data_IF_125277469907
#
_entry.id   IF_125277469907
#
_cell.length_a   1.000
_cell.length_b   1.000
_cell.length_c   1.000
_cell.angle_alpha   90.00
_cell.angle_beta   90.00
_cell.angle_gamma   90.00
#
_symmetry.space_group_name_H-M   'P 1'
#
loop_
_entity.id
_entity.type
_entity.pdbx_description
1 polymer ?
#
# COMPACT_ATOMS: atom_id res chain seq x y z
N UNK A 1 26.47 35.24 43.40
CA UNK A 1 25.34 34.85 43.30
C UNK A 1 24.71 35.45 41.69
N UNK A 2 25.46 36.67 41.11
CA UNK A 2 24.91 36.91 40.18
C UNK A 2 25.54 36.39 38.91
N UNK A 3 26.59 35.51 39.11
CA UNK A 3 27.45 34.90 37.94
C UNK A 3 26.79 33.28 37.84
N UNK A 4 26.20 33.02 38.69
CA UNK A 4 25.19 31.30 38.65
C UNK A 4 24.07 31.64 38.26
N UNK A 5 23.45 32.87 38.45
CA UNK A 5 22.11 32.96 37.06
C UNK A 5 22.52 33.74 35.85
N UNK A 6 23.72 34.13 35.38
CA UNK A 6 23.84 33.85 34.06
C UNK A 6 24.34 32.77 33.47
N UNK A 7 24.99 31.77 34.16
CA UNK A 7 25.49 30.56 33.58
C UNK A 7 23.78 29.40 33.44
N UNK A 8 22.98 29.90 34.33
CA UNK A 8 21.78 28.94 34.10
C UNK A 8 20.93 28.97 32.87
N UNK A 9 20.93 31.12 33.01
CA UNK A 9 20.24 31.23 31.52
C UNK A 9 20.80 30.68 30.01
N UNK A 10 22.00 30.58 30.09
CA UNK A 10 22.67 30.54 28.57
C UNK A 10 22.30 28.57 28.42
N UNK A 11 22.65 28.06 29.67
CA UNK A 11 22.08 26.60 29.47
C UNK A 11 20.73 26.26 29.33
N UNK A 12 20.06 27.21 29.25
CA UNK A 12 18.21 27.40 29.55
C UNK A 12 18.04 27.82 27.86
N UNK A 13 18.58 28.55 27.60
CA UNK A 13 19.02 28.99 25.83
C UNK A 13 19.29 28.20 24.94
N UNK A 14 20.83 27.38 24.96
CA UNK A 14 21.03 26.39 24.55
C UNK A 14 20.25 25.37 24.06
N UNK A 15 19.61 24.92 25.05
CA UNK A 15 18.63 24.06 24.86
C UNK A 15 17.05 24.12 24.14
N UNK A 16 17.03 25.74 23.95
CA UNK A 16 15.56 25.67 22.86
C UNK A 16 16.17 26.18 21.68
N UNK A 17 17.07 25.74 21.14
CA UNK A 17 18.06 25.98 20.04
C UNK A 17 18.87 24.16 19.84
N UNK A 18 17.98 23.63 19.95
CA UNK A 18 17.89 22.36 19.89
C UNK A 18 17.40 22.29 17.90
N UNK A 19 18.53 21.80 17.30
CA UNK A 19 17.64 21.72 15.55
C UNK A 19 16.20 20.28 15.85
N UNK A 20 15.47 20.59 15.31
CA UNK A 20 13.95 20.03 15.33
C UNK A 20 13.95 18.89 14.44
N UNK A 21 14.66 17.42 14.43
CA UNK A 21 15.15 16.68 13.47
C UNK A 21 13.79 16.91 12.11
N UNK A 22 14.01 17.05 11.32
CA UNK A 22 12.93 17.17 9.97
C UNK A 22 12.20 16.00 10.55
N UNK A 23 10.99 16.23 10.74
CA UNK A 23 9.91 15.49 10.84
C UNK A 23 10.07 14.51 9.71
N UNK A 24 9.71 13.18 9.34
CA UNK A 24 10.49 12.11 8.76
C UNK A 24 9.53 13.20 7.16
N UNK A 25 10.34 13.13 6.52
CA UNK A 25 9.87 14.47 5.05
C UNK A 25 8.23 13.30 4.54
N UNK A 26 7.42 14.67 4.75
CA UNK A 26 6.13 14.76 4.32
C UNK A 26 6.52 13.57 3.10
N UNK A 27 5.32 12.37 3.01
CA UNK A 27 5.12 11.79 1.42
C UNK A 27 4.99 12.80 0.43
N UNK A 28 5.57 12.82 -0.60
CA UNK A 28 5.95 13.99 -1.65
C UNK A 28 4.94 13.52 -2.76
N UNK A 29 3.95 13.92 -2.96
CA UNK A 29 2.81 14.09 -3.52
C UNK A 29 3.23 14.63 -5.30
N UNK A 30 3.23 13.75 -6.13
CA UNK A 30 3.37 13.70 -7.69
C UNK A 30 2.74 13.77 -8.39
N UNK A 31 1.85 14.48 -9.37
CA UNK A 31 1.28 14.68 -10.10
C UNK A 31 1.28 13.43 -11.60
N UNK A 32 0.35 12.46 -11.02
CA UNK A 32 0.80 11.31 -12.48
C UNK A 32 -0.59 12.31 -13.58
N UNK A 33 -1.56 12.48 -13.51
CA UNK A 33 -2.45 13.07 -14.62
C UNK A 33 -2.87 14.77 -13.94
N UNK A 34 -2.81 15.72 -15.03
CA UNK A 34 -2.93 16.67 -14.95
C UNK A 34 -3.39 17.45 -16.43
N UNK A 35 -4.70 17.55 -16.39
CA UNK A 35 -5.02 18.30 -18.11
C UNK A 35 -6.56 18.93 -17.71
N UNK A 36 -6.82 19.71 -18.71
CA UNK A 36 -8.24 20.44 -19.01
C UNK A 36 -9.02 19.85 -20.25
N UNK A 37 -9.97 18.47 -20.08
CA UNK A 37 -10.39 17.72 -21.37
C UNK A 37 -11.63 18.03 -21.33
N UNK A 38 -12.49 18.03 -22.19
CA UNK A 38 -13.82 18.04 -22.93
C UNK A 38 -13.93 16.28 -22.48
N UNK A 39 -14.07 16.29 -20.79
CA UNK A 39 -14.16 14.69 -20.23
C UNK A 39 -14.64 14.58 -19.29
N UNK A 40 -14.62 13.00 -18.17
CA UNK A 40 -15.03 13.17 -17.23
C UNK A 40 -14.26 11.73 -16.57
N UNK A 41 -14.00 11.28 -15.74
CA UNK A 41 -13.74 10.65 -14.86
C UNK A 41 -14.22 9.55 -13.92
N UNK A 42 -14.22 8.35 -14.34
CA UNK A 42 -14.76 7.00 -13.54
C UNK A 42 -13.77 6.66 -12.39
N UNK A 43 -14.52 5.77 -11.85
CA UNK A 43 -13.74 5.23 -10.76
C UNK A 43 -14.49 3.96 -10.60
N UNK A 44 -14.11 2.71 -10.87
CA UNK A 44 -14.45 1.59 -10.25
C UNK A 44 -13.06 0.61 -9.68
N UNK A 45 -13.88 -0.79 -8.85
CA UNK A 45 -12.79 -1.37 -8.25
C UNK A 45 -13.59 -2.21 -7.68
N UNK A 46 -12.82 -3.71 -7.30
CA UNK A 46 -13.38 -4.75 -6.60
C UNK A 46 -12.66 -5.45 -5.47
N UNK A 47 -12.81 -6.48 -4.99
CA UNK A 47 -11.98 -6.82 -3.54
C UNK A 47 -12.14 -8.26 -4.03
N UNK A 48 -10.76 -8.70 -3.94
CA UNK A 48 -9.70 -10.14 -4.42
C UNK A 48 -9.96 -10.88 -3.25
N UNK A 49 -11.08 -10.38 -2.48
CA UNK A 49 -11.08 -11.34 -1.19
C UNK A 49 -12.72 -11.76 -1.22
N UNK A 50 -13.43 -12.46 -0.31
CA UNK A 50 -14.85 -12.57 -0.42
C UNK A 50 -15.63 -13.58 1.09
N UNK A 51 -16.21 -13.90 1.08
CA UNK A 51 -16.68 -14.57 2.31
C UNK A 51 -16.71 -15.96 2.05
N UNK A 52 -16.15 -16.65 3.27
CA UNK A 52 -15.77 -18.08 2.87
C UNK A 52 -17.45 -19.01 2.95
N UNK A 53 -17.02 -20.06 1.77
CA UNK A 53 -17.98 -20.84 2.17
C UNK A 53 -18.52 -21.97 3.07
N UNK A 54 -19.30 -22.53 3.71
CA UNK A 54 -19.98 -23.16 4.48
C UNK A 54 -18.64 -24.50 4.69
N UNK A 55 -18.01 -25.14 3.26
CA UNK A 55 -16.84 -25.58 3.55
C UNK A 55 -15.06 -25.14 3.89
N UNK A 56 -15.15 -23.85 3.22
CA UNK A 56 -13.84 -23.26 3.80
C UNK A 56 -14.04 -22.61 5.13
N UNK A 57 -15.47 -22.45 5.71
CA UNK A 57 -15.65 -21.99 7.37
C UNK A 57 -15.23 -23.35 8.32
N UNK A 58 -15.27 -24.19 7.85
CA UNK A 58 -15.25 -25.23 8.76
C UNK A 58 -16.52 -25.71 9.56
N UNK A 59 -16.42 -27.15 10.60
CA UNK A 59 -17.62 -27.89 11.41
C UNK A 59 -18.28 -26.47 12.23
N UNK A 60 -17.13 -25.83 12.87
CA UNK A 60 -17.71 -25.04 13.97
C UNK A 60 -17.34 -23.03 13.76
N UNK A 61 -17.93 -22.37 12.91
CA UNK A 61 -17.37 -21.12 12.90
C UNK A 61 -18.43 -20.45 14.00
N UNK A 62 -17.24 -19.45 14.28
CA UNK A 62 -17.66 -18.85 15.40
C UNK A 62 -19.16 -17.79 15.13
N UNK A 63 -19.03 -17.45 13.81
CA UNK A 63 -20.45 -16.53 12.93
C UNK A 63 -20.50 -17.33 11.51
N UNK A 64 -21.48 -18.05 11.48
CA UNK A 64 -21.99 -18.43 10.08
C UNK A 64 -21.52 -18.00 9.03
N UNK A 65 -21.01 -18.53 7.99
CA UNK A 65 -20.80 -17.72 6.36
C UNK A 65 -21.73 -16.78 6.17
N UNK A 66 -23.28 -16.93 6.08
CA UNK A 66 -24.35 -16.38 5.61
C UNK A 66 -24.55 -14.46 6.74
N UNK A 67 -23.53 -14.49 7.58
CA UNK A 67 -23.61 -13.19 8.42
C UNK A 67 -22.64 -12.31 7.52
N UNK A 68 -21.58 -12.83 7.28
CA UNK A 68 -20.28 -12.43 6.48
C UNK A 68 -21.59 -11.94 5.12
N UNK A 69 -21.85 -13.13 4.03
CA UNK A 69 -22.70 -12.01 3.04
C UNK A 69 -23.58 -11.30 3.49
N UNK A 70 -24.36 -11.52 4.59
CA UNK A 70 -25.30 -9.99 4.88
C UNK A 70 -24.50 -9.14 4.99
N UNK A 71 -23.60 -8.75 5.54
CA UNK A 71 -22.34 -8.08 5.89
C UNK A 71 -21.86 -7.24 4.63
N UNK A 72 -21.74 -8.06 3.69
CA UNK A 72 -21.14 -7.34 2.32
C UNK A 72 -22.46 -6.94 1.33
N UNK A 73 -23.29 -7.52 1.58
CA UNK A 73 -24.75 -6.82 1.14
C UNK A 73 -25.50 -5.30 2.21
N UNK A 74 -24.73 -5.27 2.88
CA UNK A 74 -25.63 -3.91 3.99
C UNK A 74 -26.70 -4.31 4.76
N UNK A 75 -26.81 -5.37 4.96
CA UNK A 75 -28.03 -6.05 5.57
C UNK A 75 -27.61 -6.85 6.89
N UNK A 76 -26.30 -7.08 6.70
CA UNK A 76 -26.43 -7.91 8.30
C UNK A 76 -25.73 -6.80 9.69
N UNK A 77 -26.10 -6.96 10.60
CA UNK A 77 -25.64 -6.41 11.80
C UNK A 77 -24.42 -6.85 12.74
N UNK A 78 -24.29 -6.29 13.54
CA UNK A 78 -23.45 -7.15 15.00
C UNK A 78 -22.18 -7.26 14.17
N UNK A 79 -21.22 -7.78 15.66
CA UNK A 79 -20.03 -8.34 15.25
C UNK A 79 -19.85 -9.54 14.22
N UNK A 80 -20.76 -10.19 13.80
CA UNK A 80 -20.76 -11.54 13.02
C UNK A 80 -21.08 -10.89 11.47
N UNK A 81 -21.13 -9.75 11.01
CA UNK A 81 -20.78 -8.52 10.10
C UNK A 81 -20.02 -8.00 9.64
N UNK A 82 -19.01 -8.13 10.48
CA UNK A 82 -17.64 -7.47 9.98
C UNK A 82 -16.71 -8.70 9.56
N UNK A 83 -16.05 -8.17 8.67
CA UNK A 83 -14.23 -8.79 8.31
C UNK A 83 -13.77 -9.65 9.12
N UNK A 84 -13.52 -9.21 10.24
CA UNK A 84 -12.51 -9.45 11.35
C UNK A 84 -13.22 -10.75 12.01
N UNK A 85 -14.43 -10.91 12.03
CA UNK A 85 -15.24 -12.68 12.35
C UNK A 85 -15.31 -13.07 11.40
N UNK A 86 -14.58 -13.47 10.36
CA UNK A 86 -14.59 -14.22 9.16
C UNK A 86 -13.58 -14.54 9.10
N UNK A 87 -13.55 -15.84 8.31
CA UNK A 87 -11.52 -15.98 7.66
C UNK A 87 -12.19 -15.90 5.88
N UNK A 88 -11.59 -14.90 5.57
CA UNK A 88 -11.75 -14.26 3.90
C UNK A 88 -11.10 -14.76 3.19
N UNK A 89 -11.71 -15.21 2.02
CA UNK A 89 -10.91 -16.35 1.14
C UNK A 89 -10.46 -15.44 -0.21
N UNK A 90 -9.87 -15.90 -0.58
CA UNK A 90 -9.71 -15.53 -2.09
C UNK A 90 -10.61 -15.46 -3.37
N UNK A 91 -11.23 -14.23 -3.77
CA UNK A 91 -12.37 -14.61 -4.94
C UNK A 91 -11.73 -15.39 -6.26
N UNK A 92 -11.96 -15.57 -6.80
CA UNK A 92 -11.16 -16.29 -8.03
C UNK A 92 -13.14 -16.01 -9.16
N UNK A 93 -12.67 -15.49 -10.29
CA UNK A 93 -13.48 -15.31 -11.24
C UNK A 93 -13.11 -15.37 -12.65
N UNK A 94 -11.73 -15.80 -12.44
CA UNK A 94 -11.62 -16.26 -14.21
C UNK A 94 -11.17 -17.53 -14.76
N UNK A 95 -10.97 -18.54 -13.55
CA UNK A 95 -10.05 -19.68 -13.89
C UNK A 95 -9.10 -19.91 -13.92
N UNK A 96 -8.23 -18.63 -14.30
CA UNK A 96 -7.12 -19.06 -14.71
C UNK A 96 -6.07 -19.66 -13.24
N UNK A 97 -5.09 -20.76 -13.53
CA UNK A 97 -4.51 -21.33 -12.59
C UNK A 97 -3.47 -20.82 -12.64
N UNK A 98 -3.11 -19.80 -13.17
CA UNK A 98 -1.96 -19.09 -13.60
C UNK A 98 -1.94 -17.61 -11.96
N UNK A 99 -3.51 -17.29 -11.69
CA UNK A 99 -3.54 -16.48 -10.55
C UNK A 99 -4.25 -17.26 -9.29
N UNK A 100 -3.69 -17.07 -8.36
CA UNK A 100 -4.86 -16.80 -6.90
C UNK A 100 -6.01 -16.53 -6.33
N UNK A 101 -5.86 -15.47 -7.26
CA UNK A 101 -6.99 -14.45 -6.82
C UNK A 101 -7.58 -13.74 -8.05
N UNK A 102 -8.56 -13.32 -8.12
CA UNK A 102 -9.25 -12.63 -9.25
C UNK A 102 -10.44 -11.97 -9.25
N UNK A 103 -10.74 -10.73 -9.71
CA UNK A 103 -12.01 -10.39 -9.58
C UNK A 103 -12.24 -8.98 -10.43
N UNK A 104 -14.05 -8.81 -10.85
CA UNK A 104 -14.20 -7.91 -12.06
C UNK A 104 -15.44 -7.05 -11.66
N UNK A 105 -15.19 -5.48 -12.62
CA UNK A 105 -15.86 -4.41 -12.42
C UNK A 105 -15.75 -4.26 -13.70
N UNK A 106 -16.84 -3.03 -14.29
CA UNK A 106 -17.24 -2.74 -15.26
C UNK A 106 -16.96 -0.81 -14.97
N UNK A 107 -16.57 -0.48 -16.54
CA UNK A 107 -16.46 0.85 -16.65
C UNK A 107 -16.66 1.38 -17.96
N UNK A 108 -17.65 2.51 -17.84
CA UNK A 108 -18.64 2.76 -19.09
C UNK A 108 -17.53 3.95 -19.92
N UNK A 109 -17.40 4.01 -21.00
CA UNK A 109 -16.63 4.75 -21.80
C UNK A 109 -17.24 5.45 -22.87
N UNK A 110 -17.79 6.78 -23.12
CA UNK A 110 -18.61 7.52 -23.89
C UNK A 110 -18.61 7.07 -25.19
N UNK A 111 -19.16 7.14 -26.15
CA UNK A 111 -19.32 6.78 -27.84
C UNK A 111 -18.21 8.07 -28.19
N UNK A 112 -17.68 8.10 -28.76
CA UNK A 112 -16.63 8.88 -29.35
C UNK A 112 -16.07 9.66 -28.80
N UNK A 113 -16.02 9.28 -27.39
CA UNK A 113 -14.48 9.52 -26.27
C UNK A 113 -13.49 8.55 -26.50
N UNK A 114 -12.19 8.62 -26.51
CA UNK A 114 -11.38 7.89 -26.47
C UNK A 114 -10.61 8.01 -24.48
N UNK A 115 -9.92 7.02 -24.30
CA UNK A 115 -9.31 7.58 -22.78
C UNK A 115 -7.85 8.18 -22.88
N UNK A 116 -7.82 8.97 -22.36
CA UNK A 116 -6.77 9.84 -21.83
C UNK A 116 -5.81 9.65 -20.93
N UNK A 117 -6.39 9.07 -19.52
CA UNK A 117 -5.21 8.55 -18.49
C UNK A 117 -6.21 7.13 -17.76
N UNK A 118 -5.56 6.09 -17.98
CA UNK A 118 -5.99 4.97 -16.64
C UNK A 118 -4.45 4.65 -15.67
N UNK A 119 -4.82 4.73 -15.13
CA UNK A 119 -4.54 4.04 -13.25
C UNK A 119 -5.26 2.93 -12.83
N UNK A 120 -4.11 1.66 -12.75
CA UNK A 120 -4.76 0.40 -12.09
C UNK A 120 -4.19 0.67 -10.42
N UNK A 121 -4.52 1.00 -9.48
CA UNK A 121 -4.28 0.78 -7.88
C UNK A 121 -4.97 -0.17 -7.52
N UNK A 122 -3.80 -0.74 -6.06
CA UNK A 122 -3.94 -1.78 -5.58
C UNK A 122 -3.60 -1.86 -4.13
N UNK A 123 -4.83 -2.82 -3.14
CA UNK A 123 -3.94 -2.66 -1.75
C UNK A 123 -4.41 -3.83 -1.35
N UNK A 124 -3.48 -4.28 -0.01
CA UNK A 124 -4.30 -5.32 1.03
C UNK A 124 -3.58 -5.37 1.70
N UNK A 125 -3.12 -6.49 2.33
CA UNK A 125 -2.59 -7.07 3.74
C UNK A 125 -1.03 -7.25 2.94
N UNK A 126 -0.17 -6.40 3.61
CA UNK A 126 1.36 -7.14 3.13
C UNK A 126 1.56 -8.14 4.30
N UNK A 127 0.93 -8.22 4.95
CA UNK A 127 1.04 -9.44 6.51
C UNK A 127 -0.36 -9.28 6.97
N UNK A 128 -0.70 -10.78 7.43
CA UNK A 128 -2.14 -10.50 7.57
C UNK A 128 -2.17 -12.08 9.14
N UNK A 129 -2.60 -11.47 9.94
CA UNK A 129 -1.99 -11.96 11.41
C UNK A 129 -2.77 -13.74 11.42
N UNK A 130 -2.56 -14.42 11.29
CA UNK A 130 -3.53 -15.96 11.21
C UNK A 130 -3.84 -16.30 9.95
N UNK A 131 -3.30 -14.86 9.02
CA UNK A 131 -3.74 -15.64 7.48
C UNK A 131 -2.54 -16.66 6.64
N UNK A 132 -3.10 -17.03 5.45
CA UNK A 132 -2.04 -17.61 4.89
C UNK A 132 -1.75 -16.89 3.32
N UNK A 133 -0.49 -16.65 3.40
CA UNK A 133 -0.13 -15.51 2.25
C UNK A 133 -0.31 -16.60 0.37
N UNK A 134 -0.14 -15.75 -0.89
CA UNK A 134 -0.18 -15.99 -1.51
C UNK A 134 2.08 -16.28 -1.77
N UNK A 135 1.94 -17.15 -2.36
CA UNK A 135 3.44 -17.48 -2.95
C UNK A 135 4.08 -15.93 -3.39
N UNK A 136 5.41 -15.18 -2.91
CA UNK A 136 5.93 -14.20 -3.73
C UNK A 136 5.96 -12.75 -2.67
N UNK A 137 6.12 -11.86 -3.32
CA UNK A 137 6.23 -10.79 -2.08
C UNK A 137 5.03 -9.61 -2.78
N UNK A 138 4.14 -8.95 -1.96
CA UNK A 138 3.79 -7.68 -2.31
C UNK A 138 4.61 -6.51 -3.17
N UNK A 139 5.31 -6.47 -3.08
CA UNK A 139 6.53 -5.23 -3.53
C UNK A 139 7.07 -5.97 -5.55
N UNK A 140 6.94 -6.97 -5.68
CA UNK A 140 7.66 -7.55 -6.58
C UNK A 140 6.46 -8.05 -7.52
N UNK A 141 5.29 -9.02 -6.51
CA UNK A 141 3.96 -9.41 -7.55
C UNK A 141 3.73 -9.04 -8.81
N UNK A 142 3.67 -9.37 -10.17
CA UNK A 142 2.91 -8.89 -10.82
C UNK A 142 1.47 -8.75 -10.68
N UNK A 143 0.82 -8.35 -11.54
CA UNK A 143 -0.99 -8.19 -11.59
C UNK A 143 -1.48 -8.06 -12.62
N UNK A 144 -2.19 -9.13 -12.64
CA UNK A 144 -2.99 -9.54 -14.20
C UNK A 144 -3.94 -9.04 -14.16
N UNK A 145 -4.47 -7.80 -15.10
CA UNK A 145 -5.12 -6.88 -16.17
C UNK A 145 -5.71 -7.61 -17.41
N UNK A 146 -6.67 -7.64 -17.60
CA UNK A 146 -7.71 -8.24 -19.07
C UNK A 146 -8.87 -6.65 -18.95
N UNK A 147 -8.43 -6.42 -20.08
CA UNK A 147 -9.20 -5.33 -20.88
C UNK A 147 -10.21 -5.91 -21.74
N UNK A 148 -11.36 -6.14 -21.39
CA UNK A 148 -12.34 -6.60 -22.36
C UNK A 148 -11.85 -8.45 -23.21
N UNK A 149 -11.14 -9.09 -22.09
CA UNK A 149 -10.81 -10.35 -22.34
C UNK A 149 -9.36 -10.50 -22.86
N UNK A 150 -8.84 -9.20 -23.60
CA UNK A 150 -7.50 -9.28 -23.84
C UNK A 150 -6.54 -9.54 -22.37
N UNK A 151 -5.95 -10.22 -21.97
CA UNK A 151 -5.69 -10.48 -20.79
C UNK A 151 -3.62 -9.88 -21.14
N UNK A 152 -3.37 -9.30 -19.95
CA UNK A 152 -2.28 -8.67 -20.13
C UNK A 152 -1.66 -8.72 -18.51
N UNK A 153 -0.31 -8.67 -18.05
CA UNK A 153 0.56 -8.31 -17.42
C UNK A 153 1.10 -7.30 -16.22
N UNK A 154 1.01 -6.45 -15.44
CA UNK A 154 1.09 -4.98 -14.85
C UNK A 154 2.22 -5.24 -14.21
N UNK A 155 3.88 -5.32 -14.49
CA UNK A 155 4.85 -5.71 -13.92
C UNK A 155 6.02 -4.60 -13.46
N UNK A 156 5.50 -3.30 -14.10
CA UNK A 156 6.14 -2.25 -13.91
C UNK A 156 4.72 -1.16 -13.05
N UNK A 157 5.46 -0.78 -11.61
CA UNK A 157 4.35 -0.23 -10.77
C UNK A 157 5.26 0.11 -9.59
N UNK A 158 4.68 0.91 -8.72
CA UNK A 158 5.28 1.67 -7.97
C UNK A 158 4.29 0.72 -6.42
N UNK A 159 5.03 0.02 -5.40
CA UNK A 159 4.18 0.31 -4.52
C UNK A 159 4.80 0.53 -3.04
N UNK A 160 4.30 0.90 -1.68
CA UNK A 160 4.37 1.63 -0.50
C UNK A 160 4.13 0.41 0.29
N UNK A 161 4.62 0.00 1.10
CA UNK A 161 4.57 -1.30 1.98
C UNK A 161 4.91 -0.05 3.33
N UNK A 162 3.92 -0.32 4.42
CA UNK A 162 4.10 0.08 5.74
C UNK A 162 5.74 -0.65 6.30
N UNK A 163 6.00 0.34 7.41
CA UNK A 163 7.47 0.02 8.10
C UNK A 163 6.80 -0.90 8.89
N UNK A 164 7.48 -2.67 8.95
CA UNK A 164 7.20 -3.59 10.10
C UNK A 164 7.76 -2.98 11.45
N UNK A 165 8.95 -1.80 11.46
CA UNK A 165 9.15 -1.58 13.06
C UNK A 165 8.08 -0.57 13.40
N UNK A 166 7.30 0.13 12.71
CA UNK A 166 6.24 0.44 13.20
C UNK A 166 4.90 0.15 13.60
N UNK A 167 4.47 -1.23 13.47
CA UNK A 167 3.23 -1.83 13.41
C UNK A 167 3.51 -2.81 14.75
N UNK A 168 2.35 -3.29 15.52
CA UNK A 168 2.48 -3.93 16.59
C UNK A 168 2.79 -5.20 15.91
N UNK A 169 2.92 -6.22 16.87
CA UNK A 169 3.09 -7.88 16.69
C UNK A 169 2.20 -8.45 16.32
N UNK A 170 0.98 -7.96 16.96
CA UNK A 170 -0.33 -8.54 16.57
C UNK A 170 -0.89 -8.00 15.47
N UNK A 171 -1.06 -6.75 15.02
CA UNK A 171 -1.43 -6.01 14.18
C UNK A 171 -1.12 -6.59 12.36
N UNK A 172 -1.99 -5.84 11.61
CA UNK A 172 -1.48 -6.55 10.07
C UNK A 172 -0.73 -5.65 9.46
N UNK A 173 -0.02 -5.54 8.96
CA UNK A 173 0.96 -4.52 8.00
C UNK A 173 0.16 -4.60 6.59
N UNK A 174 0.12 -3.31 5.80
CA UNK A 174 -0.62 -3.43 4.78
C UNK A 174 0.64 -2.74 3.85
N UNK A 175 0.06 -2.27 2.41
CA UNK A 175 0.62 -2.35 1.18
C UNK A 175 -0.22 -1.11 0.42
N UNK A 176 0.46 -0.82 -0.16
CA UNK A 176 -0.44 -0.32 -1.67
C UNK A 176 -0.53 0.01 -2.80
N UNK A 177 -0.08 -0.08 -3.49
CA UNK A 177 0.48 -0.24 -5.20
C UNK A 177 -0.09 0.57 -6.47
N UNK A 178 0.55 0.86 -7.81
CA UNK A 178 -0.28 1.46 -8.46
C UNK A 178 0.28 2.04 -9.53
N UNK A 179 -0.11 1.22 -11.05
CA UNK A 179 0.47 1.56 -12.02
C UNK A 179 -0.37 2.38 -13.21
N UNK A 180 0.44 3.39 -14.08
CA UNK A 180 -0.24 3.96 -15.50
C UNK A 180 -0.49 2.71 -16.39
N UNK A 181 -1.27 2.35 -17.14
CA UNK A 181 -2.19 1.59 -17.66
C UNK A 181 -2.64 1.66 -18.62
N UNK A 182 -2.70 2.89 -18.93
CA UNK A 182 -3.09 3.76 -20.02
C UNK A 182 -3.10 3.16 -21.59
N UNK A 183 -2.08 2.73 -21.82
CA UNK A 183 -1.47 1.96 -23.27
C UNK A 183 -2.36 0.73 -23.19
N UNK A 184 -3.09 0.33 -22.29
CA UNK A 184 -3.61 -1.03 -22.40
C UNK A 184 -5.16 -0.42 -22.53
N UNK A 185 -5.80 0.64 -22.76
CA UNK A 185 -6.85 0.90 -23.35
C UNK A 185 -6.80 1.76 -24.23
N UNK A 186 -5.93 2.01 -25.29
CA UNK A 186 -5.84 1.97 -26.70
C UNK A 186 -6.97 1.46 -27.61
N UNK A 187 -8.19 2.32 -27.97
CA UNK A 187 -8.81 1.99 -28.75
C UNK A 187 -10.21 1.31 -28.31
N UNK A 188 -9.99 1.33 -26.70
CA UNK A 188 -11.26 0.86 -26.20
C UNK A 188 -12.53 1.83 -25.65
N UNK A 189 -13.29 1.42 -26.04
CA UNK A 189 -14.89 1.80 -26.38
C UNK A 189 -15.92 1.21 -25.78
N UNK A 190 -17.23 1.87 -25.22
CA UNK A 190 -18.39 1.41 -24.57
C UNK A 190 -18.07 0.69 -23.15
N UNK A 191 -19.26 0.00 -22.53
CA UNK A 191 -18.89 -0.80 -21.43
C UNK A 191 -17.66 -1.62 -21.44
N UNK A 192 -16.83 -1.71 -20.55
CA UNK A 192 -15.58 -2.03 -20.39
C UNK A 192 -15.20 -3.37 -19.47
N UNK A 193 -15.44 -4.55 -19.62
CA UNK A 193 -15.17 -5.59 -18.54
C UNK A 193 -13.94 -5.26 -18.18
N UNK A 194 -13.16 -4.72 -17.21
CA UNK A 194 -11.93 -5.22 -16.44
C UNK A 194 -12.26 -6.53 -15.53
N UNK A 195 -11.09 -7.16 -15.83
CA UNK A 195 -10.48 -8.61 -15.14
C UNK A 195 -9.10 -8.20 -14.21
N UNK A 196 -9.19 -8.07 -12.74
CA UNK A 196 -8.00 -7.95 -12.26
C UNK A 196 -7.38 -9.15 -11.04
N UNK A 197 -6.32 -9.64 -11.64
CA UNK A 197 -5.92 -10.73 -10.36
C UNK A 197 -4.69 -10.76 -10.09
N UNK A 198 -4.21 -11.83 -9.56
CA UNK A 198 -2.86 -11.39 -8.67
C UNK A 198 -2.53 -10.45 -7.74
N UNK A 199 -3.53 -10.19 -7.19
CA UNK A 199 -3.32 -8.64 -6.30
C UNK A 199 -2.71 -9.03 -4.25
N UNK A 200 -1.40 -9.49 -4.26
CA UNK A 200 -0.90 -9.77 -3.14
C UNK A 200 -1.64 -9.88 -2.51
N UNK A 201 -2.29 -10.66 -1.49
CA UNK A 201 -3.29 -10.38 0.11
C UNK A 201 -3.36 -12.12 0.55
N UNK A 202 -2.89 -12.20 1.47
CA UNK A 202 -3.23 -13.28 2.44
C UNK A 202 -4.74 -13.53 2.44
N UNK A 203 -5.37 -14.48 2.51
CA UNK A 203 -6.48 -15.31 2.81
C UNK A 203 -6.30 -15.37 4.52
N UNK A 204 -7.68 -15.45 5.47
CA UNK A 204 -7.74 -15.81 6.59
C UNK A 204 -8.42 -14.23 7.43
N UNK A 205 -8.69 -14.82 8.96
CA UNK A 205 -9.56 -13.64 9.45
C UNK A 205 -9.17 -12.38 9.25
N UNK A 206 -9.43 -11.13 9.41
CA UNK A 206 -9.03 -9.59 9.15
C UNK A 206 -8.50 -9.71 7.98
N UNK A 207 -8.20 -10.39 6.79
CA UNK A 207 -7.44 -10.49 5.72
C UNK A 207 -8.04 -9.55 4.64
N UNK A 208 -7.79 -8.39 3.82
CA UNK A 208 -8.28 -7.69 3.44
C UNK A 208 -7.66 -7.84 1.93
N UNK A 209 -7.92 -7.34 0.58
CA UNK A 209 -7.02 -6.83 -0.75
C UNK A 209 -8.40 -6.45 -2.00
N UNK A 210 -7.67 -5.55 -2.69
CA UNK A 210 -8.66 -4.85 -3.75
C UNK A 210 -7.97 -4.25 -4.41
N UNK A 211 -8.89 -3.53 -5.40
CA UNK A 211 -8.21 -3.19 -6.75
C UNK A 211 -9.13 -1.69 -6.96
N UNK A 212 -8.40 -0.69 -7.73
CA UNK A 212 -9.41 0.34 -8.19
C UNK A 212 -8.86 0.75 -9.54
N UNK A 213 -9.36 0.74 -10.50
CA UNK A 213 -9.16 1.33 -11.86
C UNK A 213 -9.90 2.71 -11.52
N UNK A 214 -9.04 3.75 -12.10
CA UNK A 214 -9.15 5.39 -12.65
C UNK A 214 -9.01 5.57 -13.43
N UNK A 215 -10.09 5.81 -14.37
CA UNK A 215 -9.97 6.18 -16.21
C UNK A 215 -10.62 7.79 -16.66
N UNK A 216 -9.90 8.65 -17.30
CA UNK A 216 -9.95 9.55 -17.84
C UNK A 216 -10.03 9.45 -18.95
N UNK A 217 -11.80 9.79 -19.52
CA UNK A 217 -12.21 9.78 -20.74
C UNK A 217 -12.04 11.40 -21.65
N UNK A 218 -11.70 11.50 -22.28
CA UNK A 218 -12.20 12.63 -23.41
C UNK A 218 -12.76 12.86 -24.89
N UNK A 219 -13.44 13.40 -25.32
CA UNK A 219 -13.96 13.95 -26.54
C UNK A 219 -12.39 14.74 -26.97
N UNK A 220 -13.04 14.75 -28.51
CA UNK A 220 -11.52 15.82 -29.29
C UNK A 220 -12.22 17.32 -28.99
N UNK A 221 -13.55 17.35 -28.47
CA UNK A 221 -13.83 18.97 -28.45
C UNK A 221 -14.95 18.91 -27.90
N UNK A 222 -15.46 19.99 -27.42
CA UNK A 222 -17.32 20.18 -26.95
C UNK A 222 -18.10 19.22 -27.25
N UNK A 223 -18.89 18.32 -26.27
CA UNK A 223 -19.93 17.21 -26.86
C UNK A 223 -21.18 17.53 -26.25
N UNK A 224 -22.43 17.17 -26.43
CA UNK A 224 -23.76 17.38 -25.49
C UNK A 224 -23.30 16.51 -24.13
N UNK A 225 -22.07 15.43 -23.97
CA UNK A 225 -22.25 14.34 -22.77
C UNK A 225 -20.89 15.34 -22.04
N UNK A 226 -20.21 16.55 -23.00
CA UNK A 226 -19.11 17.41 -21.92
C UNK A 226 -18.94 18.65 -22.57
N UNK A 227 -19.85 19.23 -22.73
CA UNK A 227 -19.78 20.79 -23.20
C UNK A 227 -18.67 21.73 -22.79
N UNK A 228 -17.90 21.38 -21.68
CA UNK A 228 -16.62 22.34 -21.38
C UNK A 228 -15.66 21.44 -20.98
N UNK A 229 -14.24 21.82 -20.64
CA UNK A 229 -13.53 21.33 -20.44
C UNK A 229 -13.79 21.34 -18.79
N UNK A 230 -13.19 19.98 -18.52
CA UNK A 230 -12.72 20.10 -16.56
C UNK A 230 -11.65 19.70 -16.22
N UNK A 231 -10.93 20.15 -15.51
CA UNK A 231 -9.83 20.43 -15.07
C UNK A 231 -9.59 18.96 -14.13
N UNK A 232 -8.74 17.91 -14.45
CA UNK A 232 -8.71 16.79 -13.65
C UNK A 232 -7.68 16.60 -13.33
N UNK A 233 -7.45 16.30 -12.22
CA UNK A 233 -6.06 15.80 -11.53
C UNK A 233 -5.95 14.86 -10.87
N UNK A 234 -4.91 13.56 -10.68
CA UNK A 234 -4.25 12.52 -10.47
C UNK A 234 -3.20 12.69 -9.76
N UNK A 235 -3.04 12.73 -8.67
CA UNK A 235 -1.41 12.65 -7.61
C UNK A 235 -1.53 11.27 -6.59
N UNK A 236 -0.11 11.02 -7.05
CA UNK A 236 0.70 9.67 -6.34
C UNK A 236 1.34 10.38 -4.74
N UNK A 237 1.50 9.43 -4.26
CA UNK A 237 2.51 9.94 -2.92
C UNK A 237 3.81 8.59 -3.07
N UNK A 238 4.71 9.78 -2.73
CA UNK A 238 6.35 8.66 -2.53
C UNK A 238 6.84 9.10 -1.23
N UNK A 239 7.37 8.24 -0.75
CA UNK A 239 8.42 8.27 0.23
C UNK A 239 9.47 9.39 -0.07
N UNK A 240 9.72 10.28 0.77
CA UNK A 240 11.08 10.95 0.63
C UNK A 240 12.25 10.26 0.46
N UNK A 241 12.99 10.00 -0.66
CA UNK A 241 14.07 9.56 -0.48
C UNK A 241 15.34 10.01 -0.07
N UNK A 242 15.98 9.29 0.87
CA UNK A 242 17.08 9.66 2.01
C UNK A 242 18.27 10.32 0.82
N UNK A 243 18.09 11.43 0.35
CA UNK A 243 19.41 12.15 0.07
C UNK A 243 20.91 11.21 1.09
N UNK A 244 21.75 10.21 0.39
CA UNK A 244 22.92 10.17 0.61
C UNK A 244 23.47 10.75 0.75
N UNK A 245 24.40 10.67 1.92
CA UNK A 245 25.53 12.12 2.28
C UNK A 245 26.64 12.08 0.96
N UNK A 246 27.41 12.96 0.19
CA UNK A 246 28.38 13.08 -0.48
C UNK A 246 29.26 12.32 -0.03
N UNK A 247 30.47 11.20 -0.06
CA UNK A 247 31.18 11.22 0.45
C UNK A 247 32.15 12.45 -0.11
N UNK A 248 32.71 12.55 0.57
CA UNK A 248 34.48 13.69 0.40
C UNK A 248 35.21 12.72 -0.43
N UNK A 249 36.29 12.99 -1.32
CA UNK A 249 37.25 12.35 -1.75
C UNK A 249 38.55 12.51 -0.66
N UNK A 250 39.48 11.78 -0.92
CA UNK A 250 40.65 11.35 -0.05
C UNK A 250 41.46 12.36 -0.67
N UNK A 251 41.83 13.75 0.30
CA UNK A 251 43.14 13.95 0.39
C UNK A 251 43.35 15.06 1.49
N UNK A 252 43.98 15.00 2.38
CA UNK A 252 44.74 15.84 3.16
C UNK A 252 44.80 15.76 4.84
N UNK A 253 46.14 15.75 4.98
CA UNK A 253 46.67 15.12 6.51
C UNK A 253 46.51 15.23 8.06
N UNK A 254 45.73 14.84 8.59
CA UNK A 254 45.45 14.68 10.40
C UNK A 254 46.98 15.43 11.48
N UNK A 255 47.11 16.41 11.76
CA UNK A 255 48.17 16.19 12.98
C UNK A 255 47.93 14.83 13.77
N UNK A 256 48.43 14.59 14.48
CA UNK A 256 48.59 13.09 15.71
C UNK A 256 48.51 14.07 16.71
N UNK A 257 47.01 13.72 17.79
CA UNK A 257 46.96 13.49 18.89
C UNK A 257 46.94 12.07 19.83
N UNK A 258 47.34 11.93 20.64
CA UNK A 258 47.83 10.52 21.25
C UNK A 258 46.69 10.97 22.19
N UNK A 259 46.25 9.57 21.85
CA UNK A 259 45.32 8.83 22.93
C UNK A 259 45.90 7.35 23.54
N UNK A 260 45.79 7.62 25.27
CA UNK A 260 46.31 6.52 26.13
C UNK A 260 45.28 5.13 26.33
N UNK A 261 45.82 3.86 26.07
CA UNK A 261 44.87 2.60 26.15
C UNK A 261 44.85 2.33 27.80
N UNK A 262 43.73 1.82 28.12
CA UNK A 262 43.55 1.11 29.43
C UNK A 262 42.82 -0.07 29.33
N UNK A 263 43.22 -1.44 28.51
CA UNK A 263 43.22 -2.93 28.85
C UNK A 263 43.52 -3.29 30.32
N UNK A 264 42.70 -3.54 31.27
CA UNK A 264 42.96 -4.20 32.06
C UNK A 264 41.70 -4.47 33.19
N UNK A 265 41.07 -6.00 32.56
CA UNK A 265 41.18 -6.66 33.83
C UNK A 265 40.69 -8.04 33.28
N UNK A 266 41.01 -9.12 33.63
CA UNK A 266 40.74 -11.18 33.04
C UNK A 266 40.67 -11.88 34.63
N UNK A 267 39.48 -12.11 34.44
CA UNK A 267 39.09 -13.54 35.21
C UNK A 267 39.04 -13.91 36.43
N UNK A 268 38.25 -14.38 37.06
CA UNK A 268 38.51 -15.91 37.94
C UNK A 268 37.13 -16.21 38.01
N UNK A 269 36.48 -17.53 37.19
CA UNK A 269 36.39 -18.83 38.37
C UNK A 269 35.81 -18.98 39.42
N UNK A 270 34.14 -19.12 40.33
CA UNK A 270 33.78 -20.34 39.72
C UNK A 270 33.85 -21.25 40.96
N UNK A 271 32.40 -21.57 41.96
CA UNK A 271 32.29 -23.04 42.03
C UNK A 271 30.49 -22.73 42.96
N UNK A 272 29.97 -24.43 42.72
CA UNK A 272 28.61 -24.60 43.53
C UNK A 272 28.76 -24.43 45.06
N UNK A 273 27.49 -24.37 45.43
CA UNK A 273 27.10 -24.28 46.95
C UNK A 273 25.32 -24.78 46.95
N UNK A 274 25.10 -25.71 47.54
CA UNK A 274 23.52 -26.71 48.20
C UNK A 274 23.05 -25.39 49.59
N UNK A 275 21.98 -25.59 49.10
CA UNK A 275 20.92 -25.14 50.54
C UNK A 275 20.69 -23.75 51.40
N UNK A 276 19.49 -23.29 51.71
CA UNK A 276 18.44 -23.95 52.17
C UNK A 276 16.73 -23.38 51.84
#
# INVERSE_FOLDING_TARGET
MRAVVVLSAVVVFLALCTPVLPSKAAETWHTQFDAAVYGDVAVVGNTVVTCPTPAQAGPDPRYPPQSCVDGQQRVGHGRGSLNNSHRMMWTDVDADPSTFNSSRARVSIPDGAEVAYAKLGWAGNARCVNGSAPPGDPRTQPVSLAVNGTAGVVDRFSAAVDDPASIGHTDNQFYSAESDVTARFAGVRGSVLLTVGNVWTPQGPDCFGGWSMTVVWRFAGASSAAPAQRRGGARRARPAEHLRPHHPHPGLPHPRGRWRDPARHRRLRGRLGHRR
#
